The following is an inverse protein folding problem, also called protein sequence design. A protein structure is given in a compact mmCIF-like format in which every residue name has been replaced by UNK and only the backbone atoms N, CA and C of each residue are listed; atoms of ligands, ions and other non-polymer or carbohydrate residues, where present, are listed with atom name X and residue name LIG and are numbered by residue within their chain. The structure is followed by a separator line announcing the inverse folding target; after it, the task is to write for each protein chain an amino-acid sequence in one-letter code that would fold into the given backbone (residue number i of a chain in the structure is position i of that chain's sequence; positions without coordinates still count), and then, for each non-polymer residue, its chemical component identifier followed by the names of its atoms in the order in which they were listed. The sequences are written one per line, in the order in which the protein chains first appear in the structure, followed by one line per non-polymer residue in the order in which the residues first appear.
data_IF_050549362828
#
_entry.id   IF_050549362828
#
_cell.length_a   1.000
_cell.length_b   1.000
_cell.length_c   1.000
_cell.angle_alpha   90.00
_cell.angle_beta   90.00
_cell.angle_gamma   90.00
#
_symmetry.space_group_name_H-M   'P 1'
#
loop_
_entity.id
_entity.type
_entity.pdbx_description
1 polymer ?
#
# COMPACT_ATOMS: atom_id res chain seq x y z
N UNK A 1 -12.89 10.85 7.51
CA UNK A 1 -11.65 11.87 7.57
C UNK A 1 -11.64 11.61 6.07
N UNK A 2 -11.81 10.72 5.20
CA UNK A 2 -11.60 11.35 3.32
C UNK A 2 -13.27 12.28 2.90
N UNK A 3 -14.57 11.66 3.67
CA UNK A 3 -15.20 12.45 3.34
C UNK A 3 -15.14 14.28 3.09
N UNK A 4 -14.59 14.28 4.64
CA UNK A 4 -13.86 15.91 4.67
C UNK A 4 -13.01 16.14 3.53
N UNK A 5 -11.86 15.31 3.29
CA UNK A 5 -11.21 15.65 2.23
C UNK A 5 -11.58 16.15 0.73
N UNK A 6 -13.19 15.17 0.46
CA UNK A 6 -13.42 15.06 -0.95
C UNK A 6 -14.30 16.62 -0.60
N UNK A 7 -15.24 17.10 0.69
CA UNK A 7 -15.82 18.30 0.50
C UNK A 7 -14.35 19.14 0.19
N UNK A 8 -13.20 19.44 1.15
CA UNK A 8 -12.58 20.57 0.68
C UNK A 8 -12.17 20.19 -0.40
N UNK A 9 -11.81 19.38 -1.77
CA UNK A 9 -11.45 19.20 -2.97
C UNK A 9 -12.61 19.91 -4.06
N UNK A 10 -13.91 19.35 -3.80
CA UNK A 10 -15.35 19.64 -4.08
C UNK A 10 -14.92 21.82 -4.25
N UNK A 11 -14.56 21.76 -2.90
CA UNK A 11 -15.05 23.74 -2.63
C UNK A 11 -13.75 24.10 -3.68
N UNK A 12 -12.69 23.28 -3.71
CA UNK A 12 -11.59 23.61 -4.10
C UNK A 12 -11.55 23.77 -5.64
N UNK A 13 -13.01 23.30 -6.31
CA UNK A 13 -12.74 22.90 -7.70
C UNK A 13 -11.87 22.04 -8.57
N UNK A 14 -11.52 21.18 -7.24
CA UNK A 14 -10.91 19.89 -7.82
C UNK A 14 -12.04 18.88 -7.85
N UNK A 15 -11.79 17.77 -8.57
CA UNK A 15 -12.19 16.71 -9.26
C UNK A 15 -11.42 15.20 -8.24
N UNK A 16 -12.32 14.97 -7.18
CA UNK A 16 -11.93 13.63 -6.50
C UNK A 16 -10.80 12.65 -7.36
N UNK A 17 -11.29 12.20 -8.57
CA UNK A 17 -10.91 11.17 -9.52
C UNK A 17 -9.45 11.59 -9.53
N UNK A 18 -8.89 12.87 -9.98
CA UNK A 18 -7.56 13.24 -9.65
C UNK A 18 -6.41 13.63 -8.57
N UNK A 19 -7.51 12.96 -7.96
CA UNK A 19 -6.24 12.64 -6.49
C UNK A 19 -6.17 11.16 -5.63
N UNK A 20 -5.00 11.23 -5.74
CA UNK A 20 -4.05 9.70 -5.48
C UNK A 20 -4.20 10.14 -3.35
N UNK A 21 -4.71 8.64 -3.17
CA UNK A 21 -4.88 9.13 -1.15
C UNK A 21 -4.05 7.28 -1.47
N UNK A 22 -2.34 8.00 -0.89
CA UNK A 22 -1.61 7.08 -0.50
C UNK A 22 -1.76 6.78 1.01
N UNK A 23 -1.58 5.49 1.53
CA UNK A 23 -1.68 5.53 2.87
C UNK A 23 -0.68 4.11 2.99
N UNK A 24 -0.07 3.71 3.91
CA UNK A 24 1.07 1.94 4.44
C UNK A 24 0.32 1.36 5.39
N UNK A 25 0.27 0.32 5.20
CA UNK A 25 0.19 -0.76 6.41
C UNK A 25 1.17 -1.26 6.75
N UNK A 26 1.39 -1.47 7.70
CA UNK A 26 2.31 -2.42 8.89
C UNK A 26 1.40 -3.82 8.94
N UNK A 27 0.71 -4.02 8.53
CA UNK A 27 -0.48 -5.41 8.73
C UNK A 27 0.55 -6.32 7.83
N UNK A 28 0.85 -7.67 8.06
CA UNK A 28 1.63 -8.49 7.44
C UNK A 28 3.35 -8.31 7.33
N UNK A 29 3.48 -7.48 8.15
CA UNK A 29 5.15 -7.08 7.92
C UNK A 29 6.15 -7.00 7.09
N UNK A 30 7.08 -6.77 7.06
CA UNK A 30 7.80 -6.63 5.65
C UNK A 30 8.03 -7.43 5.19
N UNK A 31 7.71 -7.21 3.53
CA UNK A 31 8.37 -8.50 2.70
C UNK A 31 9.79 -8.65 2.86
N UNK A 32 11.32 -7.97 3.51
CA UNK A 32 11.87 -8.19 3.90
C UNK A 32 12.41 -9.37 4.97
N UNK A 33 11.12 -9.45 5.57
CA UNK A 33 11.63 -9.80 7.22
C UNK A 33 10.61 -11.32 6.64
N UNK A 34 11.94 -12.53 7.22
CA UNK A 34 11.46 -14.02 7.28
C UNK A 34 9.83 -14.23 7.73
N UNK A 35 9.59 -13.37 8.47
CA UNK A 35 7.98 -13.68 9.12
C UNK A 35 7.17 -12.89 8.48
N UNK A 36 7.24 -12.34 6.96
CA UNK A 36 5.87 -11.60 5.81
C UNK A 36 4.63 -12.72 5.81
N UNK A 37 3.79 -12.10 6.58
CA UNK A 37 2.41 -12.77 6.39
C UNK A 37 1.87 -12.00 4.92
N UNK A 38 1.75 -12.86 4.08
CA UNK A 38 1.11 -12.31 2.99
C UNK A 38 -0.69 -12.28 3.07
N UNK A 39 -1.18 -13.35 3.51
CA UNK A 39 -2.33 -12.95 3.54
C UNK A 39 -3.01 -11.66 4.37
N UNK A 40 -2.32 -11.77 5.63
CA UNK A 40 -2.85 -10.64 6.72
C UNK A 40 -2.50 -9.16 5.62
N UNK A 41 -1.31 -9.38 4.69
CA UNK A 41 -1.02 -8.17 4.48
C UNK A 41 -2.03 -8.09 3.13
N UNK A 42 -2.60 -8.55 2.27
CA UNK A 42 -3.73 -8.72 1.30
C UNK A 42 -5.18 -8.27 1.97
N UNK A 43 -5.45 -8.92 2.92
CA UNK A 43 -6.34 -8.75 3.59
C UNK A 43 -6.65 -7.10 4.47
N UNK A 44 -5.49 -6.27 4.52
CA UNK A 44 -5.03 -5.31 5.13
C UNK A 44 -5.12 -3.97 3.87
N UNK A 45 -4.52 -4.53 2.45
CA UNK A 45 -4.96 -3.96 1.36
C UNK A 45 -6.13 -3.50 1.10
N UNK A 46 -7.48 -4.86 0.78
CA UNK A 46 -8.42 -4.77 0.89
C UNK A 46 -9.26 -3.68 1.72
N UNK A 47 -9.11 -3.47 3.29
CA UNK A 47 -9.29 -2.92 3.97
C UNK A 47 -9.34 -1.08 3.38
N UNK A 48 -7.91 -0.94 3.47
CA UNK A 48 -7.62 0.31 2.86
C UNK A 48 -7.99 0.69 1.77
N UNK A 49 -8.37 0.07 0.37
CA UNK A 49 -9.59 0.01 -0.70
C UNK A 49 -10.86 0.20 -0.55
N UNK A 50 -11.00 -0.45 0.18
CA UNK A 50 -12.56 -0.45 0.54
C UNK A 50 -12.87 1.40 1.47
N UNK A 51 -11.58 1.83 2.17
CA UNK A 51 -11.76 3.04 2.59
C UNK A 51 -11.59 4.22 1.48
N UNK A 52 -11.20 4.09 0.59
CA UNK A 52 -10.86 4.77 -0.83
C UNK A 52 -9.11 5.40 -0.98
N UNK A 53 -8.49 4.63 -0.14
CA UNK A 53 -7.13 4.20 -1.06
C UNK A 53 -6.91 4.01 -2.43
N UNK A 54 -5.95 4.78 -3.17
CA UNK A 54 -5.75 4.06 -4.39
C UNK A 54 -4.13 4.21 -4.86
N UNK A 55 -3.29 4.16 -3.36
CA UNK A 55 -1.87 3.59 -3.60
C UNK A 55 -1.63 3.26 -1.89
N UNK A 56 -0.75 2.20 -1.96
CA UNK A 56 -0.19 1.39 -0.83
C UNK A 56 1.48 1.16 -1.19
N UNK A 57 2.01 1.91 -0.17
CA UNK A 57 3.58 1.60 -0.50
C UNK A 57 3.77 0.27 0.02
N UNK A 58 4.70 -0.56 -0.48
CA UNK A 58 5.83 -1.37 0.72
C UNK A 58 7.15 -0.98 0.87
N UNK A 59 6.91 -1.57 2.34
CA UNK A 59 8.94 -1.20 2.60
C UNK A 59 10.28 -2.14 1.73
N UNK A 60 10.61 -1.32 1.25
CA UNK A 60 12.06 -2.33 0.32
C UNK A 60 12.87 -2.34 1.68
N UNK A 61 14.13 -2.97 1.35
CA UNK A 61 15.18 -2.46 2.50
C UNK A 61 16.40 -2.33 1.61
N UNK A 62 16.85 -1.07 2.22
CA UNK A 62 18.27 -0.69 1.80
C UNK A 62 19.61 -0.97 2.15
N UNK A 63 19.80 -2.10 2.84
CA UNK A 63 20.88 -2.46 3.49
C UNK A 63 21.75 -3.51 2.54
N UNK A 64 21.45 -3.85 1.45
CA UNK A 64 22.02 -4.29 0.38
C UNK A 64 21.28 -4.25 -1.35
N UNK A 65 22.00 -4.24 -2.01
CA UNK A 65 21.19 -4.55 -3.40
C UNK A 65 20.47 -6.03 -3.62
N UNK A 66 21.36 -7.20 -2.98
CA UNK A 66 20.76 -8.29 -3.56
C UNK A 66 19.11 -8.31 -2.50
N UNK A 67 19.89 -7.91 -1.25
CA UNK A 67 18.47 -8.05 -0.17
C UNK A 67 16.87 -7.27 -0.80
N UNK A 68 17.38 -6.00 -1.33
CA UNK A 68 16.07 -5.79 -1.87
C UNK A 68 15.37 -5.73 -3.06
N UNK A 69 16.49 -6.78 -4.12
CA UNK A 69 16.19 -7.56 -4.94
C UNK A 69 14.99 -8.79 -4.67
N UNK A 70 15.36 -9.38 -3.48
CA UNK A 70 14.50 -10.41 -3.03
C UNK A 70 13.48 -10.18 -2.60
N UNK A 71 13.69 -9.04 -1.77
CA UNK A 71 12.31 -8.65 -0.93
C UNK A 71 11.12 -8.02 -2.14
N UNK A 72 11.99 -7.44 -3.71
CA UNK A 72 10.81 -7.31 -4.61
C UNK A 72 10.37 -7.96 -4.84
N UNK A 73 11.07 -9.16 -5.35
CA UNK A 73 10.45 -10.21 -5.85
C UNK A 73 9.29 -11.03 -4.90
N UNK A 74 9.86 -10.82 -3.54
CA UNK A 74 8.91 -12.19 -3.01
C UNK A 74 7.56 -11.27 -3.16
N UNK A 75 7.48 -9.79 -3.18
CA UNK A 75 6.37 -8.93 -3.29
C UNK A 75 5.61 -9.48 -4.38
N UNK A 76 6.02 -8.96 -5.55
CA UNK A 76 6.34 -9.52 -6.38
C UNK A 76 4.84 -10.76 -7.14
N UNK A 77 5.64 -12.03 -6.43
CA UNK A 77 5.15 -13.11 -6.48
C UNK A 77 3.68 -13.20 -5.37
N UNK A 78 3.79 -12.81 -4.16
CA UNK A 78 3.21 -13.04 -2.94
C UNK A 78 1.99 -12.30 -3.42
N UNK A 79 2.14 -11.03 -3.67
CA UNK A 79 0.67 -9.78 -3.41
C UNK A 79 0.87 -9.24 -4.96
N UNK A 80 1.45 -9.17 -5.86
CA UNK A 80 1.14 -8.68 -7.11
C UNK A 80 0.41 -9.46 -8.45
N UNK A 81 0.92 -10.73 -7.68
CA UNK A 81 0.36 -11.66 -8.96
C UNK A 81 -0.69 -12.94 -8.05
N UNK A 82 -0.99 -12.57 -6.57
CA UNK A 82 -1.97 -13.43 -6.43
C UNK A 82 -3.51 -13.10 -7.05
#
# INVERSE_FOLDING_TARGET
MLEDLWRQAESAGRDPADIDISFMTLTGGSPADKDFNPEAHLQALDQLAALGVTWCAAPIPADSLTHALESLHRYGESIISA
#
